data_IF_419027641116
#
_entry.id   IF_419027641116
#
_cell.length_a   1.000
_cell.length_b   1.000
_cell.length_c   1.000
_cell.angle_alpha   90.00
_cell.angle_beta   90.00
_cell.angle_gamma   90.00
#
_symmetry.space_group_name_H-M   'P 1'
#
loop_
_entity.id
_entity.type
_entity.pdbx_description
1 polymer ?
#
# COMPACT_ATOMS: atom_id res chain seq x y z
N UNK A 1 -37.75 -5.32 -57.88
CA UNK A 1 -36.51 -3.99 -57.27
C UNK A 1 -36.23 -4.56 -55.86
N UNK A 2 -35.10 -5.44 -55.65
CA UNK A 2 -34.87 -6.43 -54.61
C UNK A 2 -33.67 -5.24 -53.73
N UNK A 3 -34.38 -4.65 -52.52
CA UNK A 3 -33.57 -4.02 -51.57
C UNK A 3 -32.68 -5.28 -50.57
N UNK A 4 -31.45 -5.47 -50.54
CA UNK A 4 -30.39 -6.14 -50.15
C UNK A 4 -30.30 -5.35 -49.07
N UNK A 5 -30.79 -5.73 -47.76
CA UNK A 5 -30.25 -5.39 -46.31
C UNK A 5 -28.98 -5.61 -46.23
N UNK A 6 -28.01 -4.96 -45.85
CA UNK A 6 -26.69 -5.48 -45.28
C UNK A 6 -26.54 -5.04 -43.89
N UNK A 7 -26.75 -6.20 -43.31
CA UNK A 7 -26.21 -5.67 -41.01
C UNK A 7 -25.45 -5.89 -41.20
N UNK A 8 -24.47 -4.78 -41.12
CA UNK A 8 -23.18 -4.49 -40.17
C UNK A 8 -23.05 -5.00 -39.11
N UNK A 9 -22.32 -6.22 -39.05
CA UNK A 9 -22.27 -6.89 -37.15
C UNK A 9 -20.69 -5.88 -36.76
N UNK A 10 -21.08 -4.76 -35.87
CA UNK A 10 -20.33 -4.20 -35.45
C UNK A 10 -19.51 -5.32 -34.61
N UNK A 11 -18.63 -5.59 -35.03
CA UNK A 11 -17.77 -6.39 -33.81
C UNK A 11 -17.11 -5.83 -32.62
N UNK A 12 -18.24 -5.70 -31.62
CA UNK A 12 -17.09 -4.41 -30.39
C UNK A 12 -16.09 -5.18 -30.33
N UNK A 13 -15.16 -4.47 -30.45
CA UNK A 13 -12.80 -5.00 -30.09
C UNK A 13 -13.45 -4.76 -28.67
N UNK A 14 -13.60 -5.53 -27.70
CA UNK A 14 -13.26 -5.53 -26.15
C UNK A 14 -12.01 -4.92 -25.68
N UNK A 15 -12.13 -3.58 -25.26
CA UNK A 15 -10.84 -2.63 -25.17
C UNK A 15 -10.14 -3.99 -23.53
N UNK A 16 -8.98 -4.47 -23.91
CA UNK A 16 -8.77 -4.64 -22.63
C UNK A 16 -8.43 -4.00 -21.91
N UNK A 17 -8.61 -3.92 -20.40
CA UNK A 17 -7.99 -2.89 -19.48
C UNK A 17 -6.87 -2.35 -19.48
N UNK A 18 -6.23 -0.91 -19.52
CA UNK A 18 -4.96 -0.41 -19.40
C UNK A 18 -4.47 -1.32 -17.98
N UNK A 19 -3.16 -1.80 -18.71
CA UNK A 19 -2.62 -1.99 -16.82
C UNK A 19 -2.71 -1.27 -16.03
N UNK A 20 -2.04 -1.61 -14.56
CA UNK A 20 -2.15 -0.64 -13.37
C UNK A 20 -0.70 0.20 -13.54
N UNK A 21 -1.04 1.32 -13.57
CA UNK A 21 0.35 2.33 -13.30
C UNK A 21 1.95 2.41 -12.47
N UNK A 22 1.71 1.23 -12.47
CA UNK A 22 3.29 0.69 -11.23
C UNK A 22 4.16 1.54 -10.90
N UNK A 23 4.39 2.14 -12.33
CA UNK A 23 5.86 3.09 -12.54
C UNK A 23 5.59 4.18 -11.32
N UNK A 24 4.77 5.05 -12.00
CA UNK A 24 3.90 6.27 -11.09
C UNK A 24 3.74 6.00 -9.48
N UNK A 25 2.76 5.21 -9.26
CA UNK A 25 2.25 4.71 -7.61
C UNK A 25 3.83 4.09 -7.31
N UNK A 26 5.00 3.31 -7.90
CA UNK A 26 5.94 3.04 -6.74
C UNK A 26 6.82 4.64 -6.68
N UNK A 27 6.57 5.21 -7.33
CA UNK A 27 7.55 6.62 -7.75
C UNK A 27 6.80 7.40 -6.46
N UNK A 28 5.50 7.51 -6.64
CA UNK A 28 4.84 8.15 -5.53
C UNK A 28 4.80 7.33 -4.18
N UNK A 29 5.15 6.45 -3.98
CA UNK A 29 5.03 5.62 -2.76
C UNK A 29 6.88 6.30 -2.23
N UNK A 30 7.64 5.92 -2.89
CA UNK A 30 9.19 6.39 -3.02
C UNK A 30 9.26 8.01 -2.49
N UNK A 31 8.99 8.73 -3.50
CA UNK A 31 8.61 10.52 -2.66
C UNK A 31 8.06 10.16 -1.50
N UNK A 32 6.91 9.45 -0.76
CA UNK A 32 6.13 9.59 0.29
C UNK A 32 6.89 9.33 1.39
N UNK A 33 7.42 8.15 0.74
CA UNK A 33 8.17 7.19 2.16
C UNK A 33 9.95 7.06 2.43
N UNK A 34 10.23 7.78 1.75
CA UNK A 34 11.95 7.78 1.86
C UNK A 34 12.49 7.97 2.41
N UNK A 35 11.90 8.74 3.67
CA UNK A 35 12.61 9.14 4.51
C UNK A 35 11.85 9.17 6.25
N UNK A 36 11.33 7.46 5.81
CA UNK A 36 10.68 6.85 7.36
C UNK A 36 11.22 6.24 8.59
N UNK A 37 12.73 6.72 8.58
CA UNK A 37 13.55 6.88 9.99
C UNK A 37 13.21 8.05 10.76
N UNK A 38 12.24 9.36 10.25
CA UNK A 38 11.50 10.40 10.90
C UNK A 38 10.18 10.75 10.07
N UNK A 39 8.95 9.91 11.15
CA UNK A 39 7.58 10.35 10.78
C UNK A 39 7.24 11.83 10.41
N UNK A 40 7.90 12.60 11.05
CA UNK A 40 7.71 14.37 11.00
C UNK A 40 7.95 14.75 9.72
N UNK A 41 9.36 14.48 9.19
CA UNK A 41 9.65 14.54 8.01
C UNK A 41 9.06 13.86 7.17
N UNK A 42 8.50 12.46 7.00
CA UNK A 42 7.58 12.17 6.16
C UNK A 42 6.05 13.24 6.16
N UNK A 43 5.75 13.14 7.14
CA UNK A 43 4.56 13.94 6.81
C UNK A 43 4.56 15.18 6.14
N UNK A 44 5.80 15.82 6.64
CA UNK A 44 5.94 16.93 5.94
C UNK A 44 6.32 17.46 4.75
N UNK A 45 7.15 16.32 3.98
CA UNK A 45 6.94 15.67 2.49
C UNK A 45 5.89 15.57 1.70
N UNK A 46 5.01 14.83 2.83
CA UNK A 46 3.59 14.56 2.01
C UNK A 46 3.07 15.58 1.98
N UNK A 47 3.19 16.53 2.90
CA UNK A 47 2.14 18.14 2.45
C UNK A 47 3.01 18.64 1.23
N UNK A 48 4.13 18.91 0.91
CA UNK A 48 5.01 19.11 0.08
C UNK A 48 4.68 18.68 -0.95
N UNK A 49 4.56 17.33 -1.18
CA UNK A 49 4.01 17.03 -2.40
C UNK A 49 2.44 16.50 -2.94
N UNK A 50 1.60 17.79 -2.04
CA UNK A 50 0.32 17.90 -2.30
C UNK A 50 -0.79 16.49 -1.89
N UNK A 51 -0.47 15.70 -0.87
CA UNK A 51 -0.77 14.67 0.05
C UNK A 51 -1.76 15.66 1.09
N UNK A 52 -3.18 15.36 0.88
CA UNK A 52 -4.16 15.89 2.04
C UNK A 52 -4.57 14.93 3.07
N UNK A 53 -4.05 15.53 4.55
CA UNK A 53 -4.24 14.81 5.53
C UNK A 53 -6.13 14.27 5.46
N UNK A 54 -6.07 13.14 6.20
CA UNK A 54 -7.97 12.57 6.11
C UNK A 54 -7.84 12.10 7.28
N UNK A 55 -9.16 11.90 7.81
CA UNK A 55 -9.60 11.05 9.30
C UNK A 55 -11.02 10.57 8.31
N UNK A 56 -10.17 9.11 7.82
CA UNK A 56 -11.56 7.98 7.37
C UNK A 56 -12.47 7.60 8.24
N UNK A 57 -13.64 7.68 7.27
CA UNK A 57 -15.17 7.37 8.05
C UNK A 57 -14.76 6.05 8.71
N UNK A 58 -15.30 5.68 10.05
CA UNK A 58 -14.88 4.17 10.53
C UNK A 58 -15.77 3.13 9.77
N UNK A 59 -16.82 3.89 9.13
CA UNK A 59 -17.52 2.37 8.35
C UNK A 59 -17.03 2.38 6.71
N UNK A 60 -15.83 2.98 6.52
CA UNK A 60 -15.24 3.32 5.33
C UNK A 60 -14.27 1.98 5.64
N UNK A 61 -13.65 1.73 3.93
CA UNK A 61 -12.96 -0.10 3.89
C UNK A 61 -11.44 0.44 4.57
N UNK A 62 -11.11 1.76 4.69
CA UNK A 62 -9.85 2.16 5.40
C UNK A 62 -9.83 2.57 6.76
N UNK A 63 -11.04 3.21 7.35
CA UNK A 63 -11.76 3.01 9.18
C UNK A 63 -11.61 2.16 9.62
N UNK A 64 -11.83 0.89 8.66
CA UNK A 64 -12.14 -0.48 8.97
C UNK A 64 -10.57 -0.97 9.04
N UNK A 65 -9.71 -0.61 7.94
CA UNK A 65 -8.73 -1.37 8.03
C UNK A 65 -7.60 -0.64 9.04
N UNK A 66 -7.85 0.31 9.34
CA UNK A 66 -7.42 1.47 10.54
C UNK A 66 -7.53 0.79 11.94
N UNK A 67 -9.20 0.21 12.35
CA UNK A 67 -9.65 -0.54 13.60
C UNK A 67 -9.45 -1.99 13.32
N UNK A 68 -8.96 -2.78 12.52
CA UNK A 68 -7.97 -3.93 12.79
C UNK A 68 -6.71 -3.88 12.85
N UNK A 69 -5.72 -2.99 12.41
CA UNK A 69 -4.34 -2.64 12.74
C UNK A 69 -4.07 -2.45 14.26
N UNK A 70 -5.24 -1.28 14.76
CA UNK A 70 -5.06 -1.03 16.18
C UNK A 70 -5.27 -1.96 17.08
N UNK A 71 -6.52 -3.31 16.59
CA UNK A 71 -6.73 -3.93 17.30
C UNK A 71 -5.56 -5.17 17.31
N UNK A 72 -4.94 -5.34 16.21
CA UNK A 72 -3.72 -6.33 16.23
C UNK A 72 -2.36 -5.61 16.84
N UNK A 73 -2.80 -4.52 16.75
CA UNK A 73 -1.01 -3.51 17.56
C UNK A 73 -1.43 -3.67 19.14
N UNK A 74 -2.67 -3.26 19.88
CA UNK A 74 -3.42 -3.73 21.42
C UNK A 74 -3.11 -5.12 21.59
N UNK A 75 -3.12 -5.97 21.26
CA UNK A 75 -2.95 -7.43 21.41
C UNK A 75 -1.43 -7.31 21.62
N UNK A 76 -0.39 -7.20 20.69
CA UNK A 76 1.07 -7.33 20.74
C UNK A 76 1.47 -6.31 21.97
N UNK A 77 1.07 -5.08 21.94
CA UNK A 77 1.54 -4.04 22.73
C UNK A 77 1.13 -4.18 24.29
N UNK A 78 1.45 -5.16 24.97
CA UNK A 78 0.87 -5.52 26.10
C UNK A 78 2.40 -5.17 27.31
N UNK A 79 3.32 -4.88 27.25
CA UNK A 79 4.48 -4.95 27.67
C UNK A 79 4.50 -3.41 28.58
N UNK A 80 4.71 -2.95 29.88
CA UNK A 80 5.10 -1.63 30.41
C UNK A 80 6.24 -0.94 29.60
N UNK A 81 5.79 0.25 28.64
CA UNK A 81 6.36 0.88 28.07
C UNK A 81 6.28 0.86 26.30
N UNK A 82 5.67 -0.28 26.15
CA UNK A 82 4.82 0.09 24.46
C UNK A 82 4.16 0.97 24.24
N UNK A 83 4.38 1.20 23.17
CA UNK A 83 3.45 2.45 22.76
C UNK A 83 3.16 2.83 21.38
N UNK A 84 2.05 2.93 20.67
CA UNK A 84 1.67 2.99 19.17
C UNK A 84 1.20 4.48 19.32
N UNK A 85 1.90 5.19 18.30
CA UNK A 85 1.47 6.34 17.92
C UNK A 85 0.26 6.49 17.25
N UNK A 86 -0.36 7.91 17.35
CA UNK A 86 -1.80 7.90 16.61
C UNK A 86 -1.02 8.10 15.27
N UNK A 87 -2.03 6.97 14.56
CA UNK A 87 -2.08 7.00 12.85
C UNK A 87 -2.23 8.23 12.28
N UNK A 88 -1.30 8.63 11.20
CA UNK A 88 -1.90 9.75 10.40
C UNK A 88 -2.44 9.24 9.01
N UNK A 89 -3.43 9.73 8.29
CA UNK A 89 -3.62 9.06 6.99
C UNK A 89 -3.05 10.54 6.03
N UNK A 90 -3.07 10.15 4.87
CA UNK A 90 -2.96 11.27 4.09
C UNK A 90 -3.74 10.55 2.36
N UNK A 91 -4.44 10.97 1.85
CA UNK A 91 -4.92 10.90 0.11
C UNK A 91 -4.33 11.42 -1.13
N UNK A 92 -4.28 10.92 -1.71
CA UNK A 92 -3.65 11.74 -3.39
C UNK A 92 -4.51 11.17 -4.58
N UNK A 93 -4.80 11.46 -5.66
CA UNK A 93 -4.65 11.04 -6.50
C UNK A 93 -3.94 10.95 -7.39
N UNK A 94 -2.88 9.70 -8.11
CA UNK A 94 -2.17 9.73 -8.77
C UNK A 94 -1.62 8.74 -10.14
N UNK A 95 -1.96 9.36 -11.46
CA UNK A 95 -2.45 8.48 -12.29
C UNK A 95 -3.50 8.24 -12.82
N UNK A 96 -4.49 8.39 -12.01
CA UNK A 96 -6.22 7.99 -12.08
C UNK A 96 -6.35 7.13 -10.73
N UNK A 97 -5.44 6.65 -9.83
CA UNK A 97 -5.64 5.79 -8.67
C UNK A 97 -5.66 6.96 -7.53
N UNK A 98 -6.71 6.43 -6.62
CA UNK A 98 -7.24 6.70 -5.30
C UNK A 98 -6.26 6.16 -4.20
N UNK A 99 -5.47 6.92 -4.03
CA UNK A 99 -3.78 6.47 -2.82
C UNK A 99 -4.20 7.15 -1.63
N UNK A 100 -3.82 6.24 -0.75
CA UNK A 100 -3.79 6.54 0.76
C UNK A 100 -3.02 5.69 1.30
N UNK A 101 -2.03 7.09 1.89
CA UNK A 101 -0.85 6.93 2.72
C UNK A 101 -1.04 6.71 4.32
N UNK A 102 -0.86 5.47 5.51
CA UNK A 102 -0.86 5.49 6.21
C UNK A 102 0.53 5.59 6.52
N UNK A 103 0.87 6.64 8.12
CA UNK A 103 1.74 6.36 8.66
C UNK A 103 1.63 6.29 9.85
N UNK A 104 2.98 5.46 10.48
CA UNK A 104 2.16 4.54 11.94
C UNK A 104 3.42 4.69 12.59
N UNK A 105 4.21 5.08 14.14
CA UNK A 105 5.46 4.53 14.78
C UNK A 105 4.90 3.96 16.01
N UNK A 106 5.36 2.55 15.88
CA UNK A 106 5.31 1.47 17.21
C UNK A 106 6.65 1.75 18.02
N UNK A 107 6.60 1.85 19.36
CA UNK A 107 7.61 1.62 20.01
C UNK A 107 7.83 0.51 21.30
N UNK A 108 8.49 -0.28 21.42
CA UNK A 108 8.42 -1.78 22.38
C UNK A 108 10.13 -2.10 22.91
N UNK A 109 9.95 -2.31 23.83
CA UNK A 109 11.34 -3.55 24.17
C UNK A 109 12.78 -2.08 23.75
N UNK A 110 12.83 -0.77 24.07
CA UNK A 110 13.82 0.04 23.22
C UNK A 110 13.92 -0.18 21.91
N UNK A 111 13.27 -0.55 21.17
CA UNK A 111 12.97 -0.42 19.56
C UNK A 111 11.91 0.30 19.32
N UNK A 112 12.18 1.50 18.27
CA UNK A 112 10.96 2.05 17.58
C UNK A 112 11.06 1.14 16.00
N UNK A 113 9.62 0.84 15.37
CA UNK A 113 9.28 1.13 14.39
C UNK A 113 8.35 2.06 13.54
N UNK A 114 9.20 2.22 12.65
CA UNK A 114 8.13 3.43 11.74
C UNK A 114 7.63 2.55 10.36
N UNK A 115 6.65 3.01 10.20
CA UNK A 115 5.74 1.95 8.99
C UNK A 115 5.19 3.10 8.58
N UNK A 116 5.27 3.06 7.00
CA UNK A 116 4.66 3.87 5.80
C UNK A 116 4.16 3.02 4.52
N UNK A 117 2.53 2.82 4.77
CA UNK A 117 2.03 2.34 4.33
C UNK A 117 1.50 2.75 2.83
N UNK A 118 0.85 2.82 1.55
CA UNK A 118 0.13 3.08 0.77
C UNK A 118 -0.84 2.06 0.62
N UNK A 119 -2.07 2.12 0.20
CA UNK A 119 -3.36 1.45 -0.23
C UNK A 119 -3.92 2.16 -1.54
N UNK A 120 -4.19 0.86 -2.25
CA UNK A 120 -5.34 1.33 -3.56
C UNK A 120 -5.98 0.63 -3.29
N UNK A 121 -7.56 1.22 -2.65
CA UNK A 121 -8.45 0.25 -2.24
C UNK A 121 -9.44 -0.27 -3.42
N UNK A 122 -9.60 -1.60 -3.30
CA UNK A 122 -10.95 -2.01 -4.27
C UNK A 122 -10.01 -2.08 -5.75
N UNK A 123 -8.58 -1.64 -5.94
CA UNK A 123 -8.28 -2.10 -6.97
C UNK A 123 -8.54 -3.38 -7.21
N UNK A 124 -8.39 -4.07 -8.96
CA UNK A 124 -8.58 -5.35 -9.52
C UNK A 124 -7.27 -5.69 -10.06
N UNK A 125 -6.68 -4.85 -10.66
CA UNK A 125 -5.07 -4.85 -11.01
C UNK A 125 -3.95 -5.37 -10.25
N UNK A 126 -3.01 -6.29 -10.32
CA UNK A 126 -2.02 -6.14 -9.67
C UNK A 126 -0.46 -5.59 -10.38
N UNK A 127 0.36 -5.25 -9.45
CA UNK A 127 2.13 -4.90 -9.49
C UNK A 127 2.45 -6.32 -9.99
N UNK A 128 2.73 -5.53 -11.86
CA UNK A 128 3.36 -6.68 -11.99
C UNK A 128 5.25 -6.84 -11.21
N UNK A 129 5.16 -7.74 -10.65
CA UNK A 129 6.61 -8.11 -10.24
C UNK A 129 7.57 -7.96 -10.76
N UNK A 130 8.08 -8.35 -12.58
CA UNK A 130 9.44 -7.62 -12.99
C UNK A 130 9.46 -6.11 -12.84
N UNK A 131 8.02 -5.53 -12.99
CA UNK A 131 8.02 -4.13 -13.29
C UNK A 131 8.97 -3.64 -11.78
N UNK A 132 8.16 -4.24 -10.85
CA UNK A 132 9.05 -4.29 -9.18
C UNK A 132 10.33 -4.36 -9.11
N UNK A 133 10.57 -5.73 -9.44
CA UNK A 133 12.32 -6.05 -9.47
C UNK A 133 13.11 -5.13 -10.49
N UNK A 134 12.43 -4.62 -11.36
CA UNK A 134 13.28 -3.92 -12.48
C UNK A 134 13.27 -1.92 -11.69
N UNK A 135 12.05 -1.54 -11.14
CA UNK A 135 12.10 -0.64 -10.25
C UNK A 135 13.38 -0.33 -8.79
N UNK A 136 13.05 -1.53 -8.34
CA UNK A 136 14.07 -1.63 -7.24
C UNK A 136 15.34 -1.78 -7.51
N UNK A 137 15.87 -2.37 -8.57
CA UNK A 137 17.26 -2.75 -9.32
C UNK A 137 17.85 -4.44 -8.79
N UNK A 138 16.42 -4.80 -8.23
CA UNK A 138 17.27 -6.36 -7.82
C UNK A 138 16.05 -6.95 -7.67
N UNK A 139 16.19 -8.17 -7.89
CA UNK A 139 14.93 -9.44 -7.56
C UNK A 139 14.36 -9.81 -5.90
N UNK A 140 13.10 -9.78 -5.78
CA UNK A 140 12.76 -10.18 -4.28
C UNK A 140 13.40 -11.39 -3.44
N UNK A 141 13.38 -11.06 -2.28
CA UNK A 141 14.00 -12.13 -1.36
C UNK A 141 12.71 -13.36 -1.10
N UNK A 142 11.57 -12.53 -1.15
CA UNK A 142 10.67 -13.59 -0.89
C UNK A 142 9.50 -13.16 -1.49
N UNK A 143 8.68 -14.42 -2.18
CA UNK A 143 7.64 -14.34 -3.16
C UNK A 143 6.52 -15.64 -2.53
N UNK A 144 5.34 -15.02 -1.86
CA UNK A 144 4.54 -15.62 -1.81
C UNK A 144 3.35 -16.01 -2.57
N UNK A 145 3.07 -16.51 -3.47
CA UNK A 145 2.45 -17.26 -4.43
C UNK A 145 1.01 -17.79 -3.86
N UNK A 146 -0.33 -17.34 -3.00
CA UNK A 146 -1.17 -17.65 -2.68
C UNK A 146 -2.16 -17.61 -3.19
N UNK A 147 -3.73 -18.38 -3.35
CA UNK A 147 -5.24 -17.48 -3.74
C UNK A 147 -5.30 -16.75 -2.74
N UNK A 148 -4.51 -16.05 -2.26
CA UNK A 148 -4.99 -15.11 -0.78
C UNK A 148 -4.61 -13.78 -1.15
N UNK A 149 -3.48 -13.35 -0.17
CA UNK A 149 -2.84 -12.01 -0.20
C UNK A 149 -1.80 -12.84 -0.88
N UNK A 150 -1.04 -12.51 -2.46
CA UNK A 150 0.18 -12.51 -2.95
C UNK A 150 1.25 -11.44 -2.12
N UNK A 151 2.09 -12.12 -1.56
CA UNK A 151 3.53 -11.16 -1.04
C UNK A 151 4.65 -11.28 -1.30
N UNK A 152 5.18 -10.39 -2.13
CA UNK A 152 6.38 -9.87 -2.26
C UNK A 152 7.13 -8.88 -1.55
N UNK A 153 8.30 -9.27 -0.88
CA UNK A 153 8.92 -8.89 -0.32
C UNK A 153 10.81 -8.44 -0.87
N UNK A 154 11.12 -7.40 0.10
CA UNK A 154 12.73 -7.11 -0.32
C UNK A 154 13.11 -6.74 0.76
N UNK A 155 14.50 -7.62 1.23
CA UNK A 155 14.97 -7.48 2.67
C UNK A 155 16.57 -6.80 2.40
N UNK A 156 17.26 -5.79 2.46
CA UNK A 156 16.45 -4.36 3.16
C UNK A 156 15.82 -3.76 1.93
N UNK A 157 15.29 -2.46 2.22
CA UNK A 157 14.20 -2.33 1.39
C UNK A 157 14.66 -1.51 0.07
N UNK A 158 14.09 -0.86 -0.92
CA UNK A 158 14.50 -0.10 -1.99
C UNK A 158 15.42 1.10 -1.49
N UNK A 159 15.44 2.16 -0.35
CA UNK A 159 16.12 2.90 0.05
C UNK A 159 17.09 2.68 0.91
N UNK A 160 18.00 3.92 0.97
CA UNK A 160 18.59 3.56 2.36
C UNK A 160 17.35 4.03 3.71
N UNK A 161 18.01 3.44 4.90
CA UNK A 161 17.57 2.85 6.00
C UNK A 161 16.22 2.65 5.95
N UNK A 162 15.48 1.87 4.81
CA UNK A 162 14.65 1.03 4.85
C UNK A 162 15.18 -0.35 5.46
N UNK A 163 14.48 -0.86 6.36
CA UNK A 163 14.75 -2.20 6.60
C UNK A 163 13.99 -3.44 5.75
N UNK A 164 12.69 -3.21 5.32
CA UNK A 164 11.98 -3.88 4.16
C UNK A 164 11.18 -3.44 3.38
N UNK A 165 10.74 -3.64 2.13
CA UNK A 165 9.71 -3.04 1.41
C UNK A 165 8.92 -4.64 0.90
N UNK A 166 7.18 -4.25 1.04
CA UNK A 166 6.52 -4.98 0.53
C UNK A 166 5.32 -4.92 -0.58
N UNK A 167 4.94 -5.39 -1.05
CA UNK A 167 3.57 -5.32 -2.31
C UNK A 167 2.74 -6.60 -1.66
N UNK A 168 1.26 -6.23 -1.29
CA UNK A 168 0.42 -6.59 -1.29
C UNK A 168 -0.62 -6.66 -2.12
N UNK A 169 -0.59 -8.15 -2.89
CA UNK A 169 -2.25 -8.18 -3.59
C UNK A 169 -3.39 -9.00 -2.81
N UNK A 170 -4.42 -8.26 -2.70
CA UNK A 170 -5.62 -9.25 -2.17
C UNK A 170 -6.79 -9.07 -3.16
N UNK A 171 -6.81 -10.21 -3.86
CA UNK A 171 -7.83 -9.85 -4.63
C UNK A 171 -9.37 -10.12 -4.03
N UNK A 172 -10.36 -9.71 -5.36
CA UNK A 172 -11.41 -9.31 -4.80
C UNK A 172 -12.53 -10.55 -4.06
N UNK A 173 -12.76 -10.92 -3.17
CA UNK A 173 -13.56 -12.44 -3.01
C UNK A 173 -12.34 -13.66 -2.09
N UNK A 174 -11.17 -12.75 -1.89
CA UNK A 174 -10.34 -13.38 -1.23
C UNK A 174 -11.05 -13.59 0.25
N UNK A 175 -10.54 -14.96 0.62
CA UNK A 175 -11.18 -15.29 1.89
C UNK A 175 -10.25 -14.38 3.40
N UNK A 176 -9.32 -13.69 2.86
CA UNK A 176 -8.51 -13.13 3.87
C UNK A 176 -8.72 -11.55 4.21
N UNK A 177 -10.07 -10.91 2.92
CA UNK A 177 -10.63 -10.29 3.55
C UNK A 177 -11.36 -9.67 4.65
N UNK A 178 -11.91 -11.50 5.03
CA UNK A 178 -12.49 -10.84 6.41
C UNK A 178 -11.62 -11.16 7.94
N UNK A 179 -10.32 -10.74 7.10
CA UNK A 179 -9.49 -10.39 8.62
C UNK A 179 -8.90 -9.50 8.30
N UNK A 180 -8.26 -9.27 6.92
CA UNK A 180 -7.82 -7.35 6.70
C UNK A 180 -9.02 -6.47 6.04
N UNK A 181 -10.06 -7.01 6.29
CA UNK A 181 -11.11 -5.98 5.72
C UNK A 181 -11.15 -4.96 4.57
N UNK A 182 -10.19 -5.41 3.44
CA UNK A 182 -9.81 -5.07 2.26
C UNK A 182 -9.55 -5.71 1.43
N UNK A 183 -9.63 -4.97 0.22
CA UNK A 183 -8.98 -6.22 -0.71
C UNK A 183 -8.06 -4.42 -1.81
N UNK A 184 -7.52 -5.01 -2.88
CA UNK A 184 -6.83 -3.61 -3.39
C UNK A 184 -5.35 -4.17 -3.37
N UNK A 185 -4.36 -2.72 -3.26
CA UNK A 185 -2.86 -3.35 -3.56
C UNK A 185 -2.72 -2.39 -2.18
N UNK A 186 -1.40 -3.31 -1.39
CA UNK A 186 -0.88 -2.18 -0.25
C UNK A 186 0.45 -2.29 -0.48
N UNK A 187 1.51 -1.44 -0.50
CA UNK A 187 2.61 -1.09 -0.26
C UNK A 187 2.95 -0.69 0.86
N UNK A 188 4.46 -1.29 1.64
CA UNK A 188 4.64 -1.21 2.96
C UNK A 188 6.22 -1.05 2.62
N UNK A 189 6.55 0.41 3.50
CA UNK A 189 7.75 0.24 4.06
C UNK A 189 8.45 0.64 5.30
N UNK A 190 9.07 -0.18 5.76
CA UNK A 190 9.57 -0.28 7.65
C UNK A 190 10.64 0.22 7.81
N UNK A 191 11.15 1.21 8.63
CA UNK A 191 12.13 1.75 9.42
C UNK A 191 12.07 0.72 10.78
N UNK A 192 13.44 0.39 10.88
CA UNK A 192 13.68 -0.34 12.56
C UNK A 192 15.08 0.68 13.11
N UNK A 193 14.73 1.23 14.60
CA UNK A 193 15.59 1.70 15.62
C UNK A 193 15.87 1.94 16.70
N UNK A 194 16.30 2.16 17.12
CA UNK A 194 16.25 1.99 18.46
C UNK A 194 15.64 3.40 19.54
N UNK A 195 14.89 3.20 20.71
CA UNK A 195 14.74 4.30 21.38
C UNK A 195 15.56 4.98 21.80
N UNK A 196 15.86 6.25 22.06
CA UNK A 196 16.63 7.56 22.74
C UNK A 196 16.58 7.02 24.22
N UNK A 197 17.09 6.41 25.18
CA UNK A 197 16.98 6.15 26.00
C UNK A 197 17.29 7.49 26.77
#
# INVERSE_FOLDING_TARGET
>A
MSLALFLAFQVAAASAAAPYPSGDVLDAFDAACRNIASIEKVEADLVEQEWVAEIPATDSPLGRLLAVGRAGAAEILNETGDRMSDTRVFTKTVSGESLDIIVSRVESNGTIVNGCRLYDVAETRSIDLAKADKWIGRKADKVIEREEPAVVNWTPGYADGHDSFEIFYVPEGSPVIKLTQFNGIALKADFVGETEQ
#
